data_IF_585832472396
#
_entry.id   IF_585832472396
#
_cell.length_a   1.000
_cell.length_b   1.000
_cell.length_c   1.000
_cell.angle_alpha   90.00
_cell.angle_beta   90.00
_cell.angle_gamma   90.00
#
_symmetry.space_group_name_H-M   'P 1'
#
loop_
_entity.id
_entity.type
_entity.pdbx_description
1 polymer ?
#
# COMPACT_ATOMS: atom_id res chain seq x y z
N UNK A 1 14.17 -19.32 -26.30
CA UNK A 1 13.98 -18.01 -25.23
C UNK A 1 12.13 -18.34 -24.61
N UNK A 2 11.32 -18.72 -25.24
CA UNK A 2 9.87 -18.58 -25.12
C UNK A 2 9.56 -19.50 -24.12
N UNK A 3 10.34 -20.80 -24.19
CA UNK A 3 9.79 -22.11 -23.01
C UNK A 3 9.93 -21.48 -21.60
N UNK A 4 11.53 -21.05 -21.36
CA UNK A 4 11.57 -20.81 -19.70
C UNK A 4 10.69 -19.50 -19.15
N UNK A 5 10.05 -18.67 -20.52
CA UNK A 5 8.85 -17.55 -19.29
C UNK A 5 7.48 -18.02 -19.36
N UNK A 6 7.10 -19.29 -20.18
CA UNK A 6 5.79 -20.17 -19.88
C UNK A 6 5.88 -20.95 -19.06
N UNK A 7 7.09 -21.82 -18.25
CA UNK A 7 7.34 -22.41 -17.52
C UNK A 7 7.71 -21.53 -16.17
N UNK A 8 7.84 -20.89 -15.82
CA UNK A 8 7.63 -19.52 -14.51
C UNK A 8 6.20 -19.23 -14.62
N UNK A 9 5.48 -18.96 -15.84
CA UNK A 9 4.23 -18.50 -15.42
C UNK A 9 3.11 -19.84 -15.04
N UNK A 10 3.65 -20.70 -15.06
CA UNK A 10 2.89 -21.67 -14.76
C UNK A 10 2.97 -21.60 -12.58
N UNK A 11 3.96 -22.17 -12.71
CA UNK A 11 4.24 -21.91 -11.20
C UNK A 11 4.00 -20.67 -10.27
N UNK A 12 3.87 -19.32 -10.85
CA UNK A 12 3.19 -17.47 -10.58
C UNK A 12 1.38 -18.15 -10.21
N UNK A 13 1.44 -19.09 -11.54
CA UNK A 13 -0.47 -19.72 -10.63
C UNK A 13 -0.65 -20.15 -10.11
N UNK A 14 0.14 -21.40 -9.86
CA UNK A 14 0.13 -22.37 -8.87
C UNK A 14 0.27 -21.17 -7.39
N UNK A 15 0.99 -20.91 -7.46
CA UNK A 15 1.23 -20.24 -5.83
C UNK A 15 0.31 -18.97 -5.67
N UNK A 16 -0.54 -18.52 -6.75
CA UNK A 16 -1.43 -17.72 -6.54
C UNK A 16 -2.79 -18.31 -6.60
N UNK A 17 -3.05 -19.61 -7.01
CA UNK A 17 -3.80 -20.46 -7.09
C UNK A 17 -3.71 -21.25 -5.31
N UNK A 18 -2.40 -21.97 -5.06
CA UNK A 18 -2.49 -22.11 -3.37
C UNK A 18 -2.47 -20.98 -2.56
N UNK A 19 -2.16 -19.88 -2.81
CA UNK A 19 -2.56 -18.62 -1.93
C UNK A 19 -3.93 -18.51 -1.48
N UNK A 20 -4.69 -18.28 -2.50
CA UNK A 20 -6.15 -18.29 -2.58
C UNK A 20 -6.84 -19.30 -1.86
N UNK A 21 -6.51 -20.51 -2.29
CA UNK A 21 -6.93 -21.76 -1.49
C UNK A 21 -6.64 -21.69 -0.13
N UNK A 22 -5.27 -21.29 0.48
CA UNK A 22 -5.03 -21.41 1.82
C UNK A 22 -5.99 -20.22 2.42
N UNK A 23 -5.97 -19.06 2.01
CA UNK A 23 -6.82 -17.84 2.37
C UNK A 23 -8.35 -18.28 2.73
N UNK A 24 -9.12 -18.99 1.94
CA UNK A 24 -10.00 -19.61 1.67
C UNK A 24 -10.25 -20.65 2.94
N UNK A 25 -9.24 -21.58 2.71
CA UNK A 25 -9.04 -22.95 3.42
C UNK A 25 -8.93 -23.01 4.70
N UNK A 26 -8.52 -21.92 5.30
CA UNK A 26 -8.13 -21.16 7.05
C UNK A 26 -9.36 -20.49 6.78
N UNK A 27 -10.22 -19.46 6.32
CA UNK A 27 -11.12 -18.71 6.86
C UNK A 27 -12.43 -20.09 7.28
N UNK A 28 -13.02 -20.95 6.36
CA UNK A 28 -13.65 -22.07 6.29
C UNK A 28 -12.90 -22.74 7.46
N UNK A 29 -12.29 -23.31 7.74
CA UNK A 29 -11.50 -24.23 8.68
C UNK A 29 -11.31 -23.90 10.06
N UNK A 30 -10.43 -22.64 10.58
CA UNK A 30 -10.17 -22.16 11.77
C UNK A 30 -11.16 -21.31 12.03
N UNK A 31 -11.80 -20.24 10.95
CA UNK A 31 -12.62 -19.17 11.09
C UNK A 31 -11.57 -17.91 11.05
N UNK A 32 -12.38 -16.96 10.60
CA UNK A 32 -11.66 -15.50 9.87
C UNK A 32 -11.30 -14.96 11.22
N UNK A 33 -11.61 -15.27 12.61
CA UNK A 33 -11.31 -14.32 13.47
C UNK A 33 -9.72 -15.39 14.44
N UNK A 34 -9.17 -16.21 13.96
CA UNK A 34 -8.28 -16.94 13.93
C UNK A 34 -6.74 -16.34 13.45
N UNK A 35 -5.75 -16.52 14.65
CA UNK A 35 -4.27 -15.99 14.39
C UNK A 35 -3.89 -16.78 13.17
N UNK A 36 -4.24 -17.64 12.54
CA UNK A 36 -3.93 -18.59 11.55
C UNK A 36 -3.97 -17.88 10.29
N UNK A 37 -5.61 -17.43 10.50
CA UNK A 37 -6.33 -16.46 9.25
C UNK A 37 -5.83 -14.99 8.82
N UNK A 38 -5.03 -14.31 10.43
CA UNK A 38 -4.40 -13.14 9.72
C UNK A 38 -3.49 -13.19 9.65
N UNK A 39 -2.49 -14.28 9.87
CA UNK A 39 -1.23 -14.40 8.91
C UNK A 39 -1.27 -15.18 7.58
N UNK A 40 -2.17 -15.93 7.43
CA UNK A 40 -2.25 -16.01 5.94
C UNK A 40 -2.82 -14.78 4.97
N UNK A 41 -3.74 -13.99 5.63
CA UNK A 41 -4.31 -12.71 5.13
C UNK A 41 -3.55 -11.64 4.85
N UNK A 42 -2.66 -11.81 6.11
CA UNK A 42 -1.88 -9.91 5.78
C UNK A 42 -0.80 -10.83 4.87
N UNK A 43 -0.29 -11.71 5.00
CA UNK A 43 0.99 -12.55 4.30
C UNK A 43 0.65 -12.41 2.56
N UNK A 44 -0.54 -12.56 2.36
CA UNK A 44 -1.34 -12.35 1.05
C UNK A 44 -1.26 -10.67 0.43
N UNK A 45 -1.83 -9.82 1.42
CA UNK A 45 -1.92 -8.80 1.09
C UNK A 45 -0.98 -7.83 0.83
N UNK A 46 0.36 -8.26 1.86
CA UNK A 46 1.58 -7.83 1.54
C UNK A 46 2.50 -8.33 0.04
N UNK A 47 2.34 -9.41 -0.09
CA UNK A 47 2.62 -9.92 -1.41
C UNK A 47 1.75 -8.89 -2.50
N UNK A 48 0.84 -9.18 -2.43
CA UNK A 48 0.09 -8.14 -3.39
C UNK A 48 0.49 -6.62 -3.34
N UNK A 49 0.75 -5.85 -2.28
CA UNK A 49 0.84 -4.44 -2.40
C UNK A 49 2.16 -4.74 -3.07
N UNK A 50 3.55 -5.53 -2.68
CA UNK A 50 4.60 -5.30 -3.22
C UNK A 50 4.53 -5.62 -4.81
N UNK A 51 3.52 -7.22 -5.14
CA UNK A 51 3.26 -6.93 -6.69
C UNK A 51 3.28 -5.76 -7.34
N UNK A 52 1.98 -5.21 -7.23
CA UNK A 52 1.25 -4.00 -7.74
C UNK A 52 1.86 -2.84 -7.64
N UNK A 53 2.87 -2.81 -6.63
CA UNK A 53 3.79 -1.41 -6.42
C UNK A 53 4.99 -2.02 -7.29
N UNK A 54 5.31 -2.78 -7.31
CA UNK A 54 6.06 -3.00 -8.57
C UNK A 54 5.95 -2.75 -10.01
N UNK A 55 4.76 -3.58 -10.36
CA UNK A 55 3.94 -3.21 -11.66
C UNK A 55 3.73 -1.52 -11.89
N UNK A 56 3.74 -1.36 -10.77
CA UNK A 56 2.80 0.40 -11.48
C UNK A 56 4.48 1.52 -11.47
N UNK A 57 5.17 0.69 -10.46
CA UNK A 57 6.78 1.34 -10.72
C UNK A 57 7.04 1.38 -12.01
N UNK A 58 7.07 -0.11 -12.06
CA UNK A 58 8.47 -0.27 -13.38
C UNK A 58 7.05 -0.09 -14.64
N UNK A 59 5.89 -0.06 -14.80
CA UNK A 59 5.30 0.47 -15.56
C UNK A 59 5.11 1.81 -15.89
N UNK A 60 5.87 2.54 -15.43
CA UNK A 60 6.01 3.90 -15.98
C UNK A 60 5.69 4.82 -14.93
N UNK A 61 4.21 4.76 -13.89
CA UNK A 61 3.30 5.47 -12.95
C UNK A 61 4.50 6.76 -12.32
N UNK A 62 3.57 7.99 -12.96
CA UNK A 62 4.38 9.65 -12.25
C UNK A 62 3.62 9.91 -11.33
N UNK A 63 4.66 10.77 -10.32
CA UNK A 63 4.23 10.77 -9.24
C UNK A 63 3.14 12.11 -9.19
N UNK A 64 2.89 12.92 -10.09
CA UNK A 64 1.61 13.37 -10.32
C UNK A 64 0.38 12.52 -10.12
N UNK A 65 0.48 11.23 -11.00
CA UNK A 65 -0.64 11.15 -10.69
C UNK A 65 -1.58 9.97 -9.93
N UNK A 66 -0.52 9.81 -9.21
CA UNK A 66 -0.46 8.82 -7.79
C UNK A 66 -0.70 9.54 -6.92
N UNK A 67 0.30 10.90 -6.93
CA UNK A 67 -0.62 12.12 -6.06
C UNK A 67 -2.09 11.97 -6.11
N UNK A 68 -2.38 12.99 -7.29
CA UNK A 68 -3.73 12.81 -8.09
C UNK A 68 -4.88 11.63 -7.11
N UNK A 69 -4.41 10.67 -7.47
CA UNK A 69 -5.31 9.57 -6.60
C UNK A 69 -5.16 9.25 -5.17
N UNK A 70 -4.21 10.04 -4.88
CA UNK A 70 -3.80 10.19 -3.15
C UNK A 70 -4.83 10.98 -3.09
N UNK A 71 -4.88 12.25 -3.46
CA UNK A 71 -5.75 13.29 -3.45
C UNK A 71 -7.52 13.05 -3.40
N UNK A 72 -7.55 12.53 -4.03
CA UNK A 72 -9.06 11.85 -4.55
C UNK A 72 -9.18 10.84 -3.90
N UNK A 73 -8.49 9.61 -3.33
CA UNK A 73 -8.56 8.83 -2.04
C UNK A 73 -8.61 9.81 -0.78
N UNK A 74 -8.41 10.79 -0.46
CA UNK A 74 -8.58 11.36 0.86
C UNK A 74 -10.11 11.72 0.64
N UNK A 75 -10.30 12.64 -0.64
CA UNK A 75 -12.08 12.91 -0.61
C UNK A 75 -12.66 11.37 -0.46
N UNK A 76 -12.76 10.46 -1.03
CA UNK A 76 -13.48 9.49 -0.94
C UNK A 76 -13.37 9.21 0.22
N UNK A 77 -12.04 8.82 1.34
CA UNK A 77 -11.87 8.51 2.35
C UNK A 77 -12.89 9.08 3.69
N UNK A 78 -12.74 10.22 3.66
CA UNK A 78 -12.83 11.52 4.35
C UNK A 78 -14.67 11.64 4.64
N UNK A 79 -15.49 11.39 2.58
CA UNK A 79 -16.80 11.06 2.87
C UNK A 79 -16.90 9.84 3.10
N UNK A 80 -16.55 8.58 3.14
CA UNK A 80 -17.21 7.02 3.46
C UNK A 80 -16.73 7.19 4.88
N UNK A 81 -16.10 8.02 5.50
CA UNK A 81 -15.64 7.17 7.24
C UNK A 81 -17.08 8.86 7.72
N UNK A 82 -16.56 10.36 7.14
CA UNK A 82 -17.88 11.32 7.99
C UNK A 82 -18.93 11.18 7.38
N UNK A 83 -18.91 11.20 5.97
CA UNK A 83 -20.53 11.35 5.71
C UNK A 83 -21.61 10.52 5.21
N UNK A 84 -20.99 9.43 5.34
CA UNK A 84 -21.44 7.90 5.01
C UNK A 84 -21.18 6.99 6.44
N UNK A 85 -21.97 6.32 7.29
CA UNK A 85 -21.49 5.26 8.14
C UNK A 85 -21.54 4.33 7.59
N UNK A 86 -21.67 4.24 6.12
CA UNK A 86 -21.15 2.86 4.93
C UNK A 86 -19.96 2.07 5.45
N UNK A 87 -18.84 2.95 6.07
CA UNK A 87 -17.46 1.96 6.00
C UNK A 87 -17.26 1.11 7.45
N UNK A 88 -18.41 1.92 8.59
CA UNK A 88 -18.70 1.18 9.62
C UNK A 88 -19.57 0.26 9.09
N UNK A 89 -20.48 -0.39 8.66
CA UNK A 89 -21.58 -1.52 8.14
C UNK A 89 -20.75 -2.12 7.02
N UNK A 90 -20.36 -1.57 5.90
CA UNK A 90 -18.98 -3.26 5.45
C UNK A 90 -18.28 -3.11 6.56
N UNK A 91 -17.36 -2.70 7.23
CA UNK A 91 -16.47 -3.49 7.89
C UNK A 91 -16.77 -4.42 9.13
N UNK A 92 -18.20 -4.33 9.42
CA UNK A 92 -18.78 -5.70 10.41
C UNK A 92 -19.38 -6.61 9.26
N UNK A 93 -19.60 -6.21 7.72
CA UNK A 93 -19.75 -7.66 7.07
C UNK A 93 -18.81 -8.28 6.47
N UNK A 94 -18.22 -7.35 6.29
CA UNK A 94 -16.52 -8.11 5.68
C UNK A 94 -15.35 -8.24 6.11
N UNK A 95 -15.28 -8.21 7.25
CA UNK A 95 -14.40 -8.70 8.69
C UNK A 95 -15.13 -10.12 9.03
N UNK A 96 -15.92 -10.60 8.55
CA UNK A 96 -16.39 -12.17 8.74
C UNK A 96 -15.90 -13.13 7.39
N UNK A 97 -15.33 -12.48 6.53
CA UNK A 97 -15.50 -12.82 4.86
C UNK A 97 -13.94 -12.89 4.35
N UNK A 98 -13.45 -13.99 3.77
CA UNK A 98 -12.27 -14.59 3.44
C UNK A 98 -11.98 -12.89 2.43
N UNK A 99 -10.42 -12.68 2.08
CA UNK A 99 -9.95 -11.84 1.59
C UNK A 99 -10.62 -9.87 2.28
N UNK A 100 -10.78 -10.22 3.40
CA UNK A 100 -11.02 -9.24 4.19
C UNK A 100 -9.50 -7.90 3.53
N UNK A 101 -9.89 -6.89 2.88
CA UNK A 101 -8.93 -6.00 2.42
C UNK A 101 -8.34 -5.20 3.53
N UNK A 102 -7.63 -5.64 4.64
CA UNK A 102 -7.36 -4.96 5.71
C UNK A 102 -6.31 -5.92 6.42
N UNK A 103 -4.97 -5.15 6.90
CA UNK A 103 -4.10 -5.95 7.37
C UNK A 103 -4.34 -5.85 8.85
N UNK A 104 -4.33 -6.71 10.05
CA UNK A 104 -5.46 -6.77 10.99
C UNK A 104 -4.58 -7.27 12.18
N UNK A 105 -4.47 -6.67 13.09
CA UNK A 105 -3.34 -7.93 14.00
C UNK A 105 -4.29 -7.74 15.58
N UNK A 106 -3.74 -9.07 16.20
CA UNK A 106 -4.83 -9.22 17.40
C UNK A 106 -3.93 -8.80 18.39
N UNK A 107 -4.30 -7.84 19.83
CA UNK A 107 -4.07 -8.09 20.90
C UNK A 107 -4.57 -8.23 21.80
N UNK A 108 -3.96 -9.45 22.34
CA UNK A 108 -4.67 -10.25 23.59
C UNK A 108 -6.48 -10.51 23.02
N UNK A 109 -7.62 -11.19 23.72
CA UNK A 109 -8.54 -11.03 23.20
C UNK A 109 -9.49 -10.66 22.39
N UNK A 110 -9.12 -9.31 22.25
CA UNK A 110 -9.66 -8.94 21.51
C UNK A 110 -9.50 -8.10 19.83
N UNK A 111 -10.20 -8.29 18.61
CA UNK A 111 -9.35 -7.52 17.64
C UNK A 111 -9.19 -6.41 18.06
N UNK A 112 -7.85 -5.14 17.72
CA UNK A 112 -7.37 -3.83 18.46
C UNK A 112 -6.82 -3.12 17.30
N UNK A 113 -7.01 -3.32 15.82
CA UNK A 113 -6.83 -2.06 15.09
C UNK A 113 -6.42 -3.50 13.66
N UNK A 114 -6.80 -2.26 12.22
CA UNK A 114 -6.32 -2.96 11.25
C UNK A 114 -6.19 -1.53 10.28
N UNK A 115 -5.51 -1.71 9.05
CA UNK A 115 -5.06 -0.47 8.14
C UNK A 115 -5.65 -1.26 7.08
N UNK A 116 -6.43 -0.73 6.07
CA UNK A 116 -7.04 -0.65 4.66
C UNK A 116 -5.90 -1.14 4.00
N UNK A 117 -5.93 -1.86 3.00
CA UNK A 117 -5.35 -2.05 1.96
C UNK A 117 -4.68 -1.08 1.33
N UNK A 118 -5.64 -0.04 1.00
CA UNK A 118 -5.69 0.97 -0.01
C UNK A 118 -4.11 1.99 0.70
N UNK A 119 -4.50 2.07 1.94
CA UNK A 119 -3.44 2.83 2.89
C UNK A 119 -1.70 2.55 2.77
N UNK A 120 -1.88 1.47 2.86
CA UNK A 120 -0.47 0.38 3.07
C UNK A 120 -0.16 0.39 1.65
N UNK A 121 -0.98 0.16 0.57
CA UNK A 121 -0.17 0.02 -0.48
C UNK A 121 -0.01 2.01 -0.98
N UNK A 122 -0.94 2.65 -0.97
CA UNK A 122 -0.39 4.41 -1.42
C UNK A 122 1.18 4.58 0.00
N UNK A 123 1.02 4.32 0.99
CA UNK A 123 2.38 4.73 2.03
C UNK A 123 3.52 3.85 1.16
N UNK A 124 3.15 2.88 0.96
CA UNK A 124 4.20 1.70 -0.37
C UNK A 124 4.88 2.50 -1.57
N UNK A 125 3.65 2.47 -2.51
CA UNK A 125 4.09 3.12 -3.85
C UNK A 125 4.76 4.35 -3.49
N UNK A 126 4.38 5.52 -2.60
CA UNK A 126 4.56 6.95 -3.10
C UNK A 126 6.25 7.16 -3.05
N UNK A 127 6.56 6.44 -1.82
CA UNK A 127 8.07 6.54 -1.26
C UNK A 127 8.87 6.12 -2.56
N UNK A 128 8.52 5.38 -3.54
CA UNK A 128 9.25 4.15 -4.47
C UNK A 128 8.69 5.25 -5.60
N UNK A 129 7.70 5.85 -5.74
CA UNK A 129 7.75 6.92 -7.26
C UNK A 129 8.29 7.93 -7.51
N UNK A 130 8.47 8.55 -5.29
CA UNK A 130 8.95 9.66 -5.68
C UNK A 130 10.84 9.84 -5.50
N UNK A 131 10.90 8.38 -5.23
CA UNK A 131 12.51 7.62 -5.08
C UNK A 131 12.55 7.91 -6.77
N UNK A 132 12.21 7.04 -7.80
CA UNK A 132 12.13 7.31 -8.91
C UNK A 132 12.16 9.14 -10.02
N UNK A 133 11.06 9.32 -9.28
CA UNK A 133 10.55 10.91 -10.29
C UNK A 133 12.14 11.69 -9.85
N UNK A 134 12.52 12.13 -8.51
CA UNK A 134 13.09 12.96 -8.11
C UNK A 134 14.65 12.25 -7.68
N UNK A 135 14.69 11.72 -6.56
CA UNK A 135 15.67 11.68 -5.44
C UNK A 135 15.47 10.30 -4.94
N UNK A 136 16.95 10.21 -4.40
CA UNK A 136 16.83 8.96 -3.23
C UNK A 136 16.46 9.87 -2.09
N UNK A 137 16.79 10.82 -1.78
CA UNK A 137 16.89 11.46 -0.39
C UNK A 137 14.35 11.91 -0.31
N UNK A 138 14.14 12.32 -1.50
CA UNK A 138 12.79 12.49 -1.90
C UNK A 138 12.02 10.92 -1.42
N UNK A 139 12.53 9.85 -1.96
CA UNK A 139 12.26 8.72 -1.46
C UNK A 139 11.79 8.65 0.37
N UNK A 140 13.14 8.67 0.51
CA UNK A 140 13.84 7.96 2.25
C UNK A 140 12.54 9.20 2.81
N UNK A 141 12.88 10.63 2.45
CA UNK A 141 11.88 11.31 3.21
C UNK A 141 10.16 11.11 3.11
N UNK A 142 10.14 10.43 2.15
CA UNK A 142 8.28 10.23 1.33
C UNK A 142 8.49 8.92 2.42
N UNK A 143 9.27 7.89 2.94
CA UNK A 143 8.71 6.97 3.51
C UNK A 143 8.63 7.11 5.10
N UNK A 144 9.61 8.07 5.27
CA UNK A 144 9.62 8.55 6.70
C UNK A 144 8.15 9.25 7.48
N UNK A 145 7.87 10.11 6.08
CA UNK A 145 6.39 10.79 6.90
C UNK A 145 5.53 10.01 6.64
N UNK A 146 5.60 9.06 5.15
CA UNK A 146 4.16 7.91 5.39
C UNK A 146 4.51 7.21 6.93
N UNK A 147 5.53 6.56 7.33
CA UNK A 147 5.85 5.79 8.52
C UNK A 147 5.02 6.72 9.75
N UNK A 148 5.96 8.19 10.03
CA UNK A 148 4.99 9.18 11.24
C UNK A 148 3.86 9.52 11.12
N UNK A 149 3.24 9.48 9.73
CA UNK A 149 1.44 9.46 9.44
C UNK A 149 0.67 8.03 10.19
N UNK A 150 1.23 7.27 10.02
CA UNK A 150 0.78 6.45 10.16
C UNK A 150 0.60 6.21 11.35
N UNK A 151 1.92 6.02 12.08
CA UNK A 151 1.99 5.98 13.41
C UNK A 151 1.26 6.83 14.15
N UNK A 152 0.87 8.67 14.11
CA UNK A 152 0.10 9.29 14.25
C UNK A 152 -1.22 8.87 14.42
N UNK A 153 -1.83 8.42 13.08
CA UNK A 153 -2.92 7.49 13.14
C UNK A 153 -3.11 7.02 14.06
N UNK A 154 -2.48 5.87 14.35
CA UNK A 154 -2.18 4.96 14.86
C UNK A 154 -2.24 5.31 16.96
N UNK A 155 -1.73 5.74 17.24
CA UNK A 155 -1.57 6.84 18.47
C UNK A 155 -3.32 7.72 18.68
N UNK A 156 -4.02 7.93 17.46
CA UNK A 156 -5.10 8.57 17.59
C UNK A 156 -6.32 7.16 17.98
N UNK A 157 -6.23 6.21 16.82
CA UNK A 157 -7.01 5.37 16.96
C UNK A 157 -7.21 4.57 18.46
N UNK A 158 -6.04 4.42 19.22
CA UNK A 158 -6.48 4.22 20.35
C UNK A 158 -7.61 4.74 21.45
N UNK A 159 -8.15 5.33 20.99
CA UNK A 159 -9.51 6.17 20.89
C UNK A 159 -10.98 5.50 20.72
N UNK A 160 -10.81 4.35 20.09
CA UNK A 160 -12.12 3.51 19.47
C UNK A 160 -12.52 4.17 18.94
N UNK A 161 -12.15 5.39 17.56
CA UNK A 161 -12.58 5.90 16.92
C UNK A 161 -11.91 5.54 15.32
N UNK A 162 -12.41 5.41 14.20
CA UNK A 162 -11.92 5.05 12.94
C UNK A 162 -11.61 6.13 12.68
N UNK A 163 -10.07 5.91 12.27
CA UNK A 163 -9.59 7.33 11.60
C UNK A 163 -9.52 7.37 10.12
N UNK A 164 -9.89 8.01 8.97
CA UNK A 164 -9.48 8.37 7.88
C UNK A 164 -7.63 8.31 7.58
N UNK A 165 -7.35 7.44 7.15
CA UNK A 165 -5.90 7.71 7.15
C UNK A 165 -5.27 8.66 6.38
N UNK A 166 -6.40 8.17 5.08
CA UNK A 166 -6.20 9.57 4.11
C UNK A 166 -6.32 10.53 3.91
N UNK A 167 -6.92 10.89 5.14
CA UNK A 167 -7.00 12.97 5.42
C UNK A 167 -5.56 13.25 6.13
N UNK A 168 -4.86 12.12 6.19
CA UNK A 168 -3.59 12.89 6.68
C UNK A 168 -2.75 12.22 5.64
N UNK A 169 -2.55 11.46 5.12
CA UNK A 169 -1.47 10.71 3.77
C UNK A 169 -1.50 11.87 2.53
N UNK A 170 -2.51 11.70 2.05
CA UNK A 170 -3.06 12.58 0.77
C UNK A 170 -2.56 13.69 0.94
N UNK A 171 -2.64 14.91 1.63
CA UNK A 171 -2.27 16.34 1.36
C UNK A 171 -0.68 16.17 1.92
N UNK A 172 -0.31 15.23 2.93
CA UNK A 172 1.30 15.27 2.83
C UNK A 172 1.84 14.42 1.38
N UNK A 173 1.44 13.56 0.63
CA UNK A 173 1.88 13.30 -0.36
C UNK A 173 1.86 14.78 -1.95
N UNK A 174 0.80 15.49 -1.77
CA UNK A 174 0.49 16.60 -2.12
C UNK A 174 1.43 17.38 -2.00
N UNK A 175 1.73 17.93 -0.67
CA UNK A 175 2.52 19.08 -0.47
C UNK A 175 4.09 18.52 -0.81
N UNK A 176 4.80 17.22 -0.55
CA UNK A 176 5.79 16.61 -0.72
C UNK A 176 5.86 16.62 -2.59
N UNK A 177 4.71 16.33 -3.28
CA UNK A 177 4.34 16.11 -4.80
C UNK A 177 5.48 17.73 -5.32
N UNK A 178 4.76 18.59 -4.71
CA UNK A 178 5.11 19.96 -4.99
C UNK A 178 6.33 20.68 -4.79
N UNK A 179 6.57 20.32 -3.44
CA UNK A 179 8.17 20.86 -2.75
C UNK A 179 9.13 20.33 -4.03
N UNK A 180 8.82 18.91 -4.21
CA UNK A 180 10.06 18.51 -4.90
C UNK A 180 10.35 18.94 -6.42
N UNK A 181 8.72 18.88 -7.12
CA UNK A 181 8.38 19.53 -8.34
C UNK A 181 9.18 20.99 -8.53
N UNK A 182 8.56 21.70 -7.47
CA UNK A 182 9.31 23.32 -7.24
C UNK A 182 11.22 23.18 -7.41
N UNK A 183 11.39 22.13 -6.32
CA UNK A 183 12.92 21.90 -6.28
C UNK A 183 13.34 21.33 -7.01
N UNK A 184 13.65 20.39 -7.93
CA UNK A 184 14.45 19.43 -8.46
C UNK A 184 13.33 19.88 -10.21
N UNK A 185 12.16 20.53 -10.29
CA UNK A 185 12.29 20.45 -11.65
C UNK A 185 11.13 19.14 -12.33
N UNK A 186 11.30 19.34 -13.25
CA UNK A 186 10.24 17.80 -14.45
C UNK A 186 10.83 16.42 -13.63
N UNK A 187 9.66 15.56 -13.76
CA UNK A 187 9.93 14.41 -13.23
C UNK A 187 10.90 13.40 -14.28
N UNK A 188 11.24 12.98 -13.15
CA UNK A 188 12.57 11.49 -14.21
C UNK A 188 11.53 10.17 -14.79
N UNK A 189 11.92 9.81 -16.39
CA UNK A 189 11.23 8.72 -16.26
C UNK A 189 11.73 7.56 -15.83
N UNK A 190 11.03 6.56 -16.40
CA UNK A 190 11.51 5.31 -16.21
C UNK A 190 13.01 5.10 -16.72
N UNK A 191 13.48 5.27 -17.95
CA UNK A 191 14.25 5.26 -18.95
C UNK A 191 15.37 5.96 -18.13
N UNK A 192 15.21 7.46 -17.99
CA UNK A 192 16.40 8.03 -17.03
C UNK A 192 16.59 7.28 -15.97
N UNK A 193 15.74 7.09 -15.02
CA UNK A 193 16.65 6.46 -13.50
C UNK A 193 17.02 5.17 -13.75
N UNK A 194 16.62 4.01 -15.08
CA UNK A 194 17.77 2.98 -14.74
C UNK A 194 18.87 3.54 -15.90
N UNK A 195 19.21 4.72 -16.95
CA UNK A 195 20.16 5.09 -17.16
C UNK A 195 20.90 5.68 -15.74
N UNK A 196 20.88 6.55 -15.18
CA UNK A 196 21.35 7.00 -13.62
C UNK A 196 21.52 5.73 -12.57
N UNK A 197 21.22 4.67 -12.65
CA UNK A 197 21.17 3.29 -12.14
C UNK A 197 22.38 2.72 -12.73
N UNK A 198 22.53 2.55 -13.85
CA UNK A 198 23.73 1.75 -15.06
C UNK A 198 24.85 2.88 -15.15
N UNK A 199 25.19 3.95 -14.84
CA UNK A 199 26.53 5.29 -14.66
C UNK A 199 26.97 4.50 -13.78
N UNK A 200 28.48 4.49 -14.15
CA UNK A 200 29.55 4.00 -12.72
C UNK A 200 29.56 4.89 -11.92
N UNK A 201 28.95 4.40 -10.08
CA UNK A 201 29.73 5.32 -9.16
C UNK A 201 30.74 6.01 -9.38
N UNK A 202 31.00 7.17 -9.90
CA UNK A 202 31.58 8.16 -9.76
C UNK A 202 31.80 8.66 -8.41
N UNK A 203 33.00 8.00 -7.15
CA UNK A 203 33.33 8.44 -6.26
C UNK A 203 34.01 9.43 -6.58
N UNK A 204 33.90 10.38 -5.33
CA UNK A 204 34.76 11.27 -5.49
C UNK A 204 35.46 11.07 -4.72
#
# INVERSE_FOLDING_TARGET
MLGAVTRRRWLVWTIALLLVCLDIGVAYGAGTHSTAFYLVNNGVLVLMTVGITNLWVQGGMKARDLTLLGVGLTVYDYLATAAFPLMAAMFDRLSGLPFSPMIGWRVGAGLVGGIGLGDVLLATIFPLVMWKAFSRTAGLIAAGLALLALAGVFSLLSNDRVFPAMVVLGPIMLAQYLFWRWRCGAERTTQQFRAALSAPLSIP
#
